data_IF_215450699268
#
_entry.id   IF_215450699268
#
_cell.length_a   1.000
_cell.length_b   1.000
_cell.length_c   1.000
_cell.angle_alpha   90.00
_cell.angle_beta   90.00
_cell.angle_gamma   90.00
#
_symmetry.space_group_name_H-M   'P 1'
#
loop_
_entity.id
_entity.type
_entity.pdbx_description
1 polymer ?
#
# COMPACT_ATOMS: atom_id res chain seq x y z
N UNK A 1 -8.23 -19.24 -0.86
CA UNK A 1 -8.76 -18.28 -1.79
C UNK A 1 -7.67 -16.94 -2.50
N UNK A 2 -7.07 -16.89 -3.22
CA UNK A 2 -5.73 -16.43 -4.27
C UNK A 2 -5.79 -15.28 -4.72
N UNK A 3 -5.00 -14.07 -4.31
CA UNK A 3 -5.07 -12.56 -5.10
C UNK A 3 -5.58 -12.34 -6.54
N UNK A 4 -5.92 -12.97 -7.27
CA UNK A 4 -6.18 -13.38 -8.30
C UNK A 4 -7.88 -13.15 -8.11
N UNK A 5 -8.43 -13.97 -7.72
CA UNK A 5 -9.35 -14.39 -7.48
C UNK A 5 -10.30 -13.29 -6.28
N UNK A 6 -9.73 -12.79 -5.70
CA UNK A 6 -10.12 -11.57 -4.77
C UNK A 6 -9.78 -10.35 -5.85
N UNK A 7 -9.23 -9.79 -6.50
CA UNK A 7 -9.63 -9.00 -8.02
C UNK A 7 -10.45 -9.05 -9.00
N UNK A 8 -10.78 -10.86 -9.06
CA UNK A 8 -12.25 -11.15 -9.98
C UNK A 8 -13.04 -10.70 -9.23
N UNK A 9 -13.65 -11.15 -7.65
CA UNK A 9 -14.35 -10.65 -7.16
C UNK A 9 -14.80 -8.65 -6.76
N UNK A 10 -13.98 -8.18 -7.44
CA UNK A 10 -13.82 -7.04 -6.87
C UNK A 10 -13.63 -6.50 -5.52
N UNK A 11 -12.37 -7.22 -5.07
CA UNK A 11 -12.51 -6.83 -3.75
C UNK A 11 -11.50 -5.53 -3.19
N UNK A 12 -11.24 -5.04 -2.67
CA UNK A 12 -10.45 -3.65 -2.61
C UNK A 12 -10.43 -3.32 -0.88
N UNK A 13 -9.28 -2.87 -1.33
CA UNK A 13 -9.17 -2.25 0.38
C UNK A 13 -9.95 -0.87 0.80
N UNK A 14 -10.29 -0.34 1.80
CA UNK A 14 -11.53 0.50 2.14
C UNK A 14 -10.60 1.87 2.11
N UNK A 15 -10.83 2.80 1.72
CA UNK A 15 -9.50 4.07 1.83
C UNK A 15 -11.21 5.19 1.51
N UNK A 16 -11.51 5.41 2.93
CA UNK A 16 -12.51 6.10 3.47
C UNK A 16 -12.38 7.63 2.31
N UNK A 17 -13.01 8.32 1.87
CA UNK A 17 -12.66 9.91 1.65
C UNK A 17 -13.34 10.52 2.70
N UNK A 18 -12.47 11.46 3.11
CA UNK A 18 -12.40 12.02 4.40
C UNK A 18 -12.19 11.67 6.07
N UNK A 19 -11.74 10.84 5.77
CA UNK A 19 -11.22 10.83 7.68
C UNK A 19 -9.78 10.95 7.19
N UNK A 20 -8.88 11.21 8.32
CA UNK A 20 -7.42 11.79 8.73
C UNK A 20 -6.53 9.93 8.98
N UNK A 21 -7.97 8.95 8.61
CA UNK A 21 -7.43 7.80 8.88
C UNK A 21 -7.56 6.93 7.73
N UNK A 22 -6.84 7.75 6.71
CA UNK A 22 -6.78 7.41 5.62
C UNK A 22 -5.48 6.47 5.29
N UNK A 23 -5.38 5.11 6.07
CA UNK A 23 -4.45 3.96 6.09
C UNK A 23 -4.52 2.79 5.17
N UNK A 24 -3.57 2.47 4.66
CA UNK A 24 -3.42 1.15 3.95
C UNK A 24 -2.87 -0.07 4.95
N UNK A 25 -2.90 -1.11 4.95
CA UNK A 25 -2.31 -2.40 5.82
C UNK A 25 -0.60 -1.76 5.88
N UNK A 26 -0.30 -1.66 6.77
CA UNK A 26 1.55 -2.04 6.74
C UNK A 26 1.96 -3.49 6.68
N UNK A 27 2.72 -3.71 5.73
CA UNK A 27 3.27 -4.74 5.84
C UNK A 27 3.77 -5.92 6.95
N UNK A 28 4.03 -5.18 7.61
CA UNK A 28 4.57 -5.81 9.58
C UNK A 28 3.32 -5.94 9.97
N UNK A 29 2.15 -5.02 10.27
CA UNK A 29 1.07 -6.02 10.69
C UNK A 29 0.13 -6.70 9.95
N UNK A 30 0.24 -7.32 8.59
CA UNK A 30 -0.08 -7.91 8.05
C UNK A 30 0.89 -9.55 8.36
N UNK A 31 1.93 -9.25 8.55
CA UNK A 31 2.68 -10.63 9.40
C UNK A 31 2.38 -11.23 10.73
N UNK A 32 2.00 -10.08 11.48
CA UNK A 32 1.92 -10.44 12.78
C UNK A 32 0.34 -11.14 12.62
N UNK A 33 -0.62 -10.22 12.14
CA UNK A 33 -1.74 -11.07 11.47
C UNK A 33 -1.98 -12.99 11.39
N UNK A 34 -0.42 -12.70 10.70
CA UNK A 34 -0.69 -14.72 9.89
C UNK A 34 0.24 -14.95 10.98
N UNK A 35 0.62 -14.39 12.66
CA UNK A 35 1.62 -15.64 13.29
C UNK A 35 2.76 -15.38 12.52
N UNK A 36 3.29 -14.88 11.69
CA UNK A 36 4.92 -15.16 10.65
C UNK A 36 5.86 -14.27 11.79
N UNK A 37 4.97 -13.25 13.00
CA UNK A 37 6.21 -12.47 13.59
C UNK A 37 5.50 -11.71 14.50
N UNK A 38 5.62 -11.80 15.70
CA UNK A 38 5.88 -11.60 16.96
C UNK A 38 5.22 -9.87 16.75
N UNK A 39 6.26 -8.93 16.21
CA UNK A 39 5.95 -8.00 15.93
C UNK A 39 4.90 -6.82 14.97
N UNK A 40 4.53 -6.19 15.86
CA UNK A 40 3.12 -5.57 15.31
C UNK A 40 3.38 -3.70 15.50
N UNK A 41 3.05 -2.78 14.61
CA UNK A 41 3.08 -1.47 14.64
C UNK A 41 2.19 -0.63 14.64
N UNK A 42 1.33 -0.85 14.43
CA UNK A 42 -0.17 -0.37 14.33
C UNK A 42 -1.31 -1.28 14.52
N UNK A 43 -1.60 -2.47 14.60
CA UNK A 43 -2.76 -2.60 14.04
C UNK A 43 -3.38 -3.40 15.38
N UNK A 44 -2.87 -4.03 16.82
CA UNK A 44 -3.76 -3.30 17.89
C UNK A 44 -4.13 -1.60 18.33
N UNK A 45 -3.21 -0.99 18.22
CA UNK A 45 -3.61 0.16 18.49
C UNK A 45 -4.25 1.14 17.64
N UNK A 46 -5.07 0.20 16.38
CA UNK A 46 -5.98 0.65 15.59
C UNK A 46 -7.39 -0.54 15.53
N UNK A 47 -6.97 -1.38 16.48
CA UNK A 47 -8.02 -1.97 16.22
C UNK A 47 -9.58 -1.37 16.93
N UNK A 48 -9.51 -0.99 17.71
CA UNK A 48 -11.15 -0.14 18.17
C UNK A 48 -11.40 1.43 17.73
N UNK A 49 -10.02 1.93 16.61
CA UNK A 49 -10.23 3.17 16.52
C UNK A 49 -9.96 3.38 14.88
N UNK A 50 -9.62 2.64 14.02
CA UNK A 50 -10.06 2.44 12.66
C UNK A 50 -10.64 0.74 12.10
N UNK A 51 -11.75 0.70 12.51
CA UNK A 51 -12.33 -0.76 11.54
C UNK A 51 -11.44 -0.79 9.75
N UNK A 52 -11.55 -0.05 9.46
CA UNK A 52 -11.02 -0.07 7.98
C UNK A 52 -9.68 -0.29 8.09
N UNK A 53 -8.44 0.18 8.67
CA UNK A 53 -7.57 -0.43 8.81
C UNK A 53 -7.51 -1.96 9.04
N UNK A 54 -8.16 -2.48 9.78
CA UNK A 54 -8.12 -3.60 10.23
C UNK A 54 -8.92 -4.45 9.41
N UNK A 55 -9.64 -3.70 8.75
CA UNK A 55 -10.83 -4.97 7.56
C UNK A 55 -9.34 -5.12 6.44
N UNK A 56 -8.90 -4.10 6.28
CA UNK A 56 -7.93 -4.30 5.28
C UNK A 56 -6.77 -4.79 5.31
N UNK A 57 -6.02 -5.04 6.76
CA UNK A 57 -5.05 -6.07 6.96
C UNK A 57 -5.29 -6.93 7.17
N UNK A 58 -6.70 -7.88 7.48
CA UNK A 58 -7.38 -9.12 7.61
C UNK A 58 -7.63 -9.69 6.35
N UNK A 59 -8.21 -8.45 5.43
CA UNK A 59 -8.67 -8.71 3.97
C UNK A 59 -6.85 -9.41 2.47
N UNK A 60 -6.03 -8.40 3.08
CA UNK A 60 -4.76 -8.55 2.40
C UNK A 60 -3.99 -9.97 2.93
N UNK A 61 -3.93 -10.32 4.49
CA UNK A 61 -3.47 -11.63 5.10
C UNK A 61 -4.54 -12.59 4.23
N UNK A 62 -5.83 -12.44 4.34
CA UNK A 62 -6.79 -13.58 3.51
C UNK A 62 -6.01 -13.70 1.94
N UNK A 63 -5.92 -13.23 1.64
CA UNK A 63 -5.72 -13.05 -0.02
C UNK A 63 -4.40 -13.57 -0.52
N UNK A 64 -3.46 -13.71 0.70
CA UNK A 64 -1.63 -14.05 0.29
C UNK A 64 -1.45 -15.46 0.86
N UNK A 65 -2.61 -15.82 2.28
CA UNK A 65 -2.49 -16.73 2.54
C UNK A 65 -1.57 -17.95 2.21
N UNK A 66 -2.35 -18.15 1.29
CA UNK A 66 -1.95 -19.65 0.61
C UNK A 66 -0.81 -19.90 0.13
N UNK A 67 0.15 -18.81 0.09
CA UNK A 67 1.17 -19.01 -0.83
C UNK A 67 2.76 -18.42 0.40
N UNK A 68 2.44 -17.27 1.74
CA UNK A 68 3.10 -16.88 1.79
C UNK A 68 3.62 -17.73 3.44
N UNK A 69 3.29 -18.68 3.60
CA UNK A 69 3.86 -19.34 4.87
C UNK A 69 5.17 -20.08 4.22
N UNK A 70 4.72 -20.62 3.39
CA UNK A 70 6.25 -21.28 2.26
C UNK A 70 6.93 -20.67 2.00
N UNK A 71 6.94 -19.08 1.27
CA UNK A 71 7.65 -18.26 1.13
C UNK A 71 8.48 -17.77 2.40
N UNK A 72 7.64 -17.39 3.18
CA UNK A 72 8.36 -16.61 4.85
C UNK A 72 9.38 -18.06 5.60
N UNK A 73 9.06 -19.22 5.37
CA UNK A 73 10.42 -20.03 5.68
C UNK A 73 11.54 -20.36 4.86
N UNK A 74 11.48 -19.52 3.52
CA UNK A 74 12.29 -19.48 2.46
C UNK A 74 13.11 -18.26 2.72
N UNK A 75 12.30 -17.56 2.29
CA UNK A 75 12.55 -16.08 1.84
C UNK A 75 11.84 -15.28 2.76
N UNK A 76 12.13 -14.36 3.57
CA UNK A 76 11.34 -13.03 4.29
C UNK A 76 11.34 -12.35 3.64
N UNK A 77 12.23 -11.79 2.75
CA UNK A 77 11.99 -10.72 1.94
C UNK A 77 11.00 -11.16 0.67
N UNK A 78 10.85 -12.19 0.19
CA UNK A 78 9.78 -12.90 -0.54
C UNK A 78 8.16 -13.10 -0.35
N UNK A 79 8.69 -13.15 1.15
CA UNK A 79 6.86 -12.71 1.57
C UNK A 79 6.26 -11.39 1.76
N UNK A 80 7.39 -10.38 2.00
CA UNK A 80 6.89 -8.45 1.92
C UNK A 80 6.78 -8.67 0.56
N UNK A 81 7.82 -9.35 -0.11
CA UNK A 81 6.90 -8.82 -1.54
C UNK A 81 5.80 -9.25 -2.03
N UNK A 82 5.21 -10.48 -1.67
CA UNK A 82 4.02 -10.98 -1.56
C UNK A 82 2.95 -9.87 -0.60
N UNK A 83 3.08 -9.75 0.05
CA UNK A 83 2.53 -8.77 0.60
C UNK A 83 2.01 -7.25 0.30
N UNK A 84 3.50 -7.23 -0.21
CA UNK A 84 3.73 -5.97 -0.73
C UNK A 84 2.51 -5.77 -2.44
N UNK A 85 3.20 -6.66 -2.81
CA UNK A 85 2.07 -7.08 -4.41
C UNK A 85 0.70 -6.97 -3.72
N UNK A 86 0.25 -7.64 -3.06
CA UNK A 86 -1.18 -8.09 -2.41
C UNK A 86 -2.18 -6.10 -2.19
N UNK A 87 -1.15 -5.24 -1.44
CA UNK A 87 -1.18 -4.16 -1.06
C UNK A 87 -1.91 -3.23 -2.65
N UNK A 88 -0.67 -3.46 -3.28
CA UNK A 88 -0.55 -2.39 -4.38
C UNK A 88 -2.08 -2.82 -5.09
N UNK A 89 -2.02 -4.15 -5.37
CA UNK A 89 -2.90 -4.15 -6.46
C UNK A 89 -4.59 -4.37 -5.99
N UNK A 90 -4.62 -4.57 -4.79
CA UNK A 90 -6.13 -4.18 -4.07
C UNK A 90 -6.02 -2.91 -3.41
N UNK A 91 -5.22 -2.37 -4.12
CA UNK A 91 -5.49 -0.65 -3.47
C UNK A 91 -6.07 0.15 -4.48
N UNK A 92 -7.63 0.57 -3.79
CA UNK A 92 -8.04 1.49 -5.01
C UNK A 92 -7.49 2.83 -5.26
N UNK A 93 -7.90 3.27 -6.71
CA UNK A 93 -7.28 4.04 -7.30
C UNK A 93 -6.61 5.59 -6.57
N UNK A 94 -8.25 5.61 -5.84
CA UNK A 94 -7.24 6.84 -4.64
C UNK A 94 -6.50 6.79 -3.63
N UNK A 95 -5.97 5.38 -3.64
CA UNK A 95 -5.10 5.43 -2.55
C UNK A 95 -3.68 5.16 -3.07
N UNK A 96 -3.84 5.19 -4.84
CA UNK A 96 -2.27 4.67 -5.19
C UNK A 96 -1.52 5.90 -5.18
N UNK A 97 -1.31 6.59 -4.37
CA UNK A 97 -0.65 7.99 -4.54
C UNK A 97 0.39 7.74 -3.81
N UNK A 98 1.79 7.80 -4.40
CA UNK A 98 3.37 7.55 -3.57
C UNK A 98 3.42 8.79 -2.74
N UNK A 99 2.35 9.95 -2.26
CA UNK A 99 2.87 10.62 -1.25
C UNK A 99 1.67 10.01 0.14
N UNK A 100 1.34 8.88 -0.03
CA UNK A 100 0.41 8.31 1.26
C UNK A 100 1.60 7.51 1.50
N UNK A 101 2.48 7.71 2.53
CA UNK A 101 3.34 6.74 3.21
C UNK A 101 2.80 4.94 3.29
N UNK A 102 1.78 4.44 3.63
CA UNK A 102 1.87 3.03 3.56
C UNK A 102 1.95 2.73 2.27
N UNK A 103 1.11 3.73 1.10
CA UNK A 103 0.83 2.90 -0.78
C UNK A 103 2.56 2.91 -0.90
N UNK A 104 3.31 4.42 -0.71
CA UNK A 104 4.92 4.34 -1.07
C UNK A 104 5.78 3.25 -0.32
N UNK A 105 5.37 2.85 1.43
CA UNK A 105 6.06 2.14 1.34
C UNK A 105 6.20 0.43 1.06
N UNK A 106 4.45 0.27 0.39
CA UNK A 106 4.85 -1.49 -0.60
C UNK A 106 5.34 -0.95 -1.75
N UNK A 107 5.27 0.56 -2.27
CA UNK A 107 5.59 0.31 -3.23
C UNK A 107 7.38 0.10 -3.79
N UNK A 108 8.03 1.04 -2.39
CA UNK A 108 9.03 0.50 -2.39
C UNK A 108 10.01 -0.86 -2.07
N UNK A 109 9.12 -1.74 -1.53
CA UNK A 109 9.33 -3.04 -1.33
C UNK A 109 9.62 -3.76 -2.67
N UNK A 110 8.62 -3.22 -3.91
CA UNK A 110 8.96 -3.72 -4.96
C UNK A 110 9.49 -3.38 -5.82
N UNK A 111 9.95 -1.83 -5.85
CA UNK A 111 10.93 -1.06 -6.51
C UNK A 111 12.36 -0.48 -5.78
N UNK A 112 12.82 -0.75 -5.05
CA UNK A 112 13.79 -0.16 -4.21
C UNK A 112 14.04 1.09 -4.88
N UNK A 113 13.96 1.54 -6.00
CA UNK A 113 14.14 3.12 -6.82
C UNK A 113 13.83 4.25 -5.83
N UNK A 114 12.71 3.84 -5.75
CA UNK A 114 11.81 4.82 -4.89
C UNK A 114 12.31 4.95 -3.29
N UNK A 115 13.07 4.39 -2.69
CA UNK A 115 13.64 4.29 -1.06
C UNK A 115 14.59 5.50 -1.15
N UNK A 116 15.41 6.17 -1.44
CA UNK A 116 16.17 7.31 -1.50
C UNK A 116 15.51 8.85 -2.24
N UNK A 117 14.17 8.70 -3.23
CA UNK A 117 12.88 9.43 -3.08
C UNK A 117 12.83 10.59 -1.82
N UNK A 118 13.26 11.80 -2.36
CA UNK A 118 12.40 12.98 -1.47
C UNK A 118 10.75 12.60 -1.87
N UNK A 119 10.09 13.49 -0.94
CA UNK A 119 8.12 13.49 -1.02
C UNK A 119 8.16 14.14 -2.31
N UNK A 120 8.77 15.41 -2.51
CA UNK A 120 8.93 16.25 -3.78
C UNK A 120 9.24 15.16 -4.48
N UNK A 121 10.06 14.75 -5.15
CA UNK A 121 11.05 13.52 -6.47
C UNK A 121 9.25 12.75 -6.41
N UNK A 122 8.65 12.54 -5.52
CA UNK A 122 7.66 11.16 -5.44
C UNK A 122 6.66 11.53 -6.53
N UNK A 123 6.39 13.07 -6.45
CA UNK A 123 5.13 13.96 -7.69
C UNK A 123 5.68 13.35 -9.38
N UNK A 124 6.90 13.51 -8.79
CA UNK A 124 7.71 13.16 -10.49
C UNK A 124 7.31 11.57 -11.19
N UNK A 125 7.69 10.80 -10.22
CA UNK A 125 7.40 9.29 -10.41
C UNK A 125 5.79 8.91 -10.01
N UNK A 126 5.26 9.36 -9.20
CA UNK A 126 3.91 9.11 -9.41
C UNK A 126 2.71 9.08 -10.47
N UNK A 127 2.30 8.10 -10.58
CA UNK A 127 1.57 7.71 -11.72
C UNK A 127 -0.37 7.90 -11.63
N UNK A 128 -0.87 8.26 -10.07
CA UNK A 128 -1.90 9.10 -9.85
C UNK A 128 -2.36 10.56 -10.56
N UNK A 129 -3.63 10.53 -10.77
CA UNK A 129 -4.19 11.14 -11.49
C UNK A 129 -3.96 12.68 -10.67
N UNK A 130 -3.74 12.72 -9.39
CA UNK A 130 -3.96 14.05 -8.69
C UNK A 130 -2.06 14.87 -8.89
N UNK A 131 -0.77 13.87 -8.99
CA UNK A 131 0.23 13.83 -9.36
C UNK A 131 0.39 14.17 -10.79
N UNK A 132 -0.08 13.48 -11.51
CA UNK A 132 -0.29 13.81 -13.12
C UNK A 132 -0.73 15.73 -13.41
N UNK A 133 -1.79 15.61 -12.95
CA UNK A 133 -2.77 17.10 -12.94
C UNK A 133 -1.57 18.62 -12.29
N UNK A 134 -1.01 18.36 -10.75
CA UNK A 134 0.43 18.95 -10.02
C UNK A 134 1.40 19.12 -11.33
N UNK A 135 1.85 18.17 -11.63
CA UNK A 135 2.91 18.01 -13.01
C UNK A 135 2.63 19.09 -13.78
N UNK A 136 1.46 18.96 -14.51
CA UNK A 136 1.02 19.74 -15.93
C UNK A 136 0.21 21.10 -15.31
N UNK A 137 0.47 21.31 -14.29
CA UNK A 137 0.14 22.61 -13.75
C UNK A 137 1.29 23.26 -13.16
N UNK A 138 2.58 22.83 -12.58
CA UNK A 138 4.00 23.31 -13.30
C UNK A 138 4.45 23.63 -14.05
N UNK A 139 4.00 22.86 -15.39
CA UNK A 139 4.78 22.92 -16.46
C UNK A 139 3.66 23.92 -17.33
N UNK A 140 2.93 24.26 -16.76
CA UNK A 140 2.05 25.54 -17.87
C UNK A 140 2.51 26.73 -17.01
N UNK A 141 2.96 26.76 -15.47
CA UNK A 141 3.12 28.30 -14.79
C UNK A 141 4.53 28.53 -15.47
N UNK A 142 5.56 27.50 -16.05
CA UNK A 142 6.76 28.23 -17.00
C UNK A 142 6.36 28.51 -18.07
N UNK A 143 5.53 28.00 -18.52
CA UNK A 143 5.30 28.25 -20.13
C UNK A 143 4.17 29.53 -20.18
N UNK A 144 3.88 30.12 -19.05
CA UNK A 144 3.23 31.34 -19.40
C UNK A 144 3.56 32.83 -18.57
N UNK A 145 5.10 32.80 -18.15
CA UNK A 145 5.48 33.67 -17.47
C UNK A 145 7.02 34.06 -18.50
N UNK A 146 6.37 33.99 -19.74
CA UNK A 146 7.46 35.16 -20.71
C UNK A 146 6.35 35.96 -21.74
#
# INVERSE_FOLDING_TARGET
MSLPEFKELGLALAYPKNTWAQRLPEIQDVLYVLRLTEEQRSFTSFQDVNPAYIRNTLLVAAAVSDVIYDAHQKDPEQARRIIATAIVELAPKEARCLRNQDFAAARTVLDPALENKAQEEMVDVCECESCSNLRQIAACGLACGD
#
